data_IF_050345511104
#
_entry.id   IF_050345511104
#
_cell.length_a   1.000
_cell.length_b   1.000
_cell.length_c   1.000
_cell.angle_alpha   90.00
_cell.angle_beta   90.00
_cell.angle_gamma   90.00
#
_symmetry.space_group_name_H-M   'P 1'
#
loop_
_entity.id
_entity.type
_entity.pdbx_description
1 polymer ?
#
# COMPACT_ATOMS: atom_id res chain seq x y z
N UNK A 1 39.06 27.02 -10.39
CA UNK A 1 37.84 26.40 -10.83
C UNK A 1 37.65 25.15 -10.82
N UNK A 2 36.20 24.95 -10.94
CA UNK A 2 35.70 23.53 -10.35
C UNK A 2 35.72 22.84 -11.34
N UNK A 3 36.59 21.43 -11.57
CA UNK A 3 36.32 20.38 -12.21
C UNK A 3 34.55 19.57 -12.09
N UNK A 4 33.77 19.48 -13.00
CA UNK A 4 32.95 18.66 -12.62
C UNK A 4 32.81 17.45 -13.21
N UNK A 5 32.73 16.81 -12.35
CA UNK A 5 32.81 14.86 -12.10
C UNK A 5 31.37 14.56 -12.97
N UNK A 6 31.53 14.17 -13.95
CA UNK A 6 30.28 13.08 -14.81
C UNK A 6 30.32 11.99 -14.45
N UNK A 7 28.86 11.68 -13.81
CA UNK A 7 27.91 10.66 -13.81
C UNK A 7 28.57 9.31 -13.22
N UNK A 8 28.26 8.64 -12.15
CA UNK A 8 28.66 7.18 -12.51
C UNK A 8 26.79 6.54 -12.02
N UNK A 9 26.39 6.53 -13.19
CA UNK A 9 24.76 5.48 -13.22
C UNK A 9 24.98 4.48 -13.45
N UNK A 10 26.02 3.59 -14.74
CA UNK A 10 25.86 2.33 -15.05
C UNK A 10 27.11 1.33 -13.76
N UNK A 11 27.44 1.52 -12.24
CA UNK A 11 27.98 0.96 -11.11
C UNK A 11 26.60 0.17 -10.72
N UNK A 12 25.69 0.74 -10.44
CA UNK A 12 24.66 -0.37 -9.71
C UNK A 12 24.18 -1.40 -10.14
N UNK A 13 24.01 -1.07 -11.82
CA UNK A 13 22.95 -2.39 -12.46
C UNK A 13 24.51 -3.43 -12.85
N UNK A 14 25.39 -2.71 -12.97
CA UNK A 14 26.96 -3.62 -13.03
C UNK A 14 26.65 -4.60 -12.09
N UNK A 15 26.79 -3.58 -10.53
CA UNK A 15 27.09 -4.86 -9.18
C UNK A 15 25.55 -5.55 -8.99
N UNK A 16 24.89 -5.14 -9.55
CA UNK A 16 23.49 -5.92 -9.44
C UNK A 16 23.80 -7.39 -10.52
N UNK A 17 24.29 -7.32 -11.39
CA UNK A 17 24.22 -7.96 -12.22
C UNK A 17 25.92 -9.29 -11.83
N UNK A 18 26.76 -8.14 -10.95
CA UNK A 18 27.71 -9.14 -10.79
C UNK A 18 27.71 -10.23 -9.18
N UNK A 19 26.71 -9.50 -8.63
CA UNK A 19 26.34 -10.08 -7.22
C UNK A 19 25.06 -11.52 -8.01
N UNK A 20 24.01 -11.02 -8.65
CA UNK A 20 23.58 -12.20 -9.08
C UNK A 20 24.09 -13.18 -10.39
N UNK A 21 25.26 -13.11 -10.87
CA UNK A 21 25.86 -14.30 -11.79
C UNK A 21 27.11 -14.53 -10.78
N UNK A 22 26.88 -13.91 -9.55
CA UNK A 22 28.04 -14.93 -8.42
C UNK A 22 27.32 -15.97 -7.58
N UNK A 23 26.03 -16.07 -7.85
CA UNK A 23 25.20 -17.26 -7.72
C UNK A 23 24.78 -18.21 -8.15
N UNK A 24 24.82 -19.46 -7.30
CA UNK A 24 24.61 -21.34 -8.11
C UNK A 24 22.96 -20.61 -8.72
N UNK A 25 22.94 -21.28 -9.50
CA UNK A 25 21.93 -21.47 -9.91
C UNK A 25 20.44 -22.02 -9.05
N UNK A 26 20.96 -23.01 -8.51
CA UNK A 26 19.56 -22.89 -7.10
C UNK A 26 19.23 -22.37 -6.27
N UNK A 27 20.36 -21.19 -5.86
CA UNK A 27 20.23 -19.50 -5.55
C UNK A 27 19.49 -18.87 -5.64
N UNK A 28 19.69 -18.15 -6.90
CA UNK A 28 18.97 -17.62 -8.07
C UNK A 28 17.15 -17.88 -7.75
N UNK A 29 17.49 -19.81 -7.80
CA UNK A 29 15.66 -19.90 -8.42
C UNK A 29 15.14 -19.92 -6.81
N UNK A 30 16.09 -20.06 -6.17
CA UNK A 30 15.52 -19.95 -4.59
C UNK A 30 15.03 -18.56 -4.12
N UNK A 31 15.61 -17.42 -4.75
CA UNK A 31 15.56 -15.89 -4.09
C UNK A 31 14.75 -15.22 -5.11
N UNK A 32 14.42 -16.19 -6.51
CA UNK A 32 13.30 -16.00 -7.19
C UNK A 32 12.03 -16.17 -6.88
N UNK A 33 12.14 -17.41 -6.23
CA UNK A 33 10.88 -18.40 -5.13
C UNK A 33 10.45 -17.57 -4.61
N UNK A 34 11.58 -17.02 -3.25
CA UNK A 34 11.50 -16.21 -2.25
C UNK A 34 10.87 -15.01 -2.73
N UNK A 35 11.10 -14.65 -3.39
CA UNK A 35 10.34 -12.54 -4.55
C UNK A 35 8.55 -12.94 -4.68
N UNK A 36 8.67 -14.51 -5.28
CA UNK A 36 7.12 -14.96 -6.00
C UNK A 36 6.28 -14.92 -5.15
N UNK A 37 6.97 -15.57 -3.82
CA UNK A 37 6.58 -16.39 -2.05
C UNK A 37 5.76 -15.04 -1.58
N UNK A 38 6.49 -14.05 -1.03
CA UNK A 38 6.73 -12.66 -0.60
C UNK A 38 5.54 -11.57 -1.88
N UNK A 39 5.44 -11.57 -3.00
CA UNK A 39 4.86 -11.04 -3.88
C UNK A 39 3.29 -11.96 -3.28
N UNK A 40 3.39 -13.40 -3.08
CA UNK A 40 2.13 -13.90 -3.21
C UNK A 40 1.63 -13.74 -1.92
N UNK A 41 2.24 -13.74 -0.84
CA UNK A 41 1.79 -13.41 0.32
C UNK A 41 1.31 -12.12 0.33
N UNK A 42 1.71 -10.95 -0.57
CA UNK A 42 1.48 -9.73 -0.14
C UNK A 42 0.19 -9.73 -0.92
N UNK A 43 -0.02 -10.63 -2.21
CA UNK A 43 -1.63 -10.53 -2.10
C UNK A 43 -2.55 -11.07 -2.06
N UNK A 44 -1.98 -12.32 -0.79
CA UNK A 44 -3.06 -13.08 -0.22
C UNK A 44 -3.30 -12.68 1.24
N UNK A 45 -2.52 -11.74 1.79
CA UNK A 45 -3.07 -10.97 2.85
C UNK A 45 -3.55 -10.32 2.54
N UNK A 46 -3.60 -9.58 1.48
CA UNK A 46 -4.11 -7.79 1.39
C UNK A 46 -5.17 -7.88 -0.06
N UNK A 47 -5.60 -9.56 0.00
CA UNK A 47 -6.87 -9.24 -1.25
C UNK A 47 -8.00 -10.67 -1.02
N UNK A 48 -8.81 -10.64 -0.52
CA UNK A 48 -10.07 -11.40 -0.46
C UNK A 48 -10.79 -11.75 -1.32
N UNK A 49 -10.65 -11.59 -2.41
CA UNK A 49 -11.07 -11.85 -3.85
C UNK A 49 -10.18 -12.90 -5.34
N UNK A 50 -9.45 -13.68 -5.65
CA UNK A 50 -9.62 -13.87 -7.09
C UNK A 50 -10.43 -14.41 -7.70
N UNK A 51 -10.15 -14.50 -9.20
CA UNK A 51 -9.36 -14.30 -9.98
C UNK A 51 -8.97 -13.59 -11.32
N UNK A 52 -8.35 -13.05 -11.83
CA UNK A 52 -8.17 -12.26 -13.54
C UNK A 52 -7.91 -13.70 -14.28
N UNK A 53 -9.29 -14.04 -14.97
CA UNK A 53 -9.10 -14.92 -16.09
C UNK A 53 -8.35 -13.47 -17.18
N UNK A 54 -7.35 -13.74 -17.12
CA UNK A 54 -6.79 -13.03 -18.77
C UNK A 54 -7.68 -13.77 -19.72
N UNK A 55 -8.63 -13.21 -20.25
CA UNK A 55 -9.39 -13.03 -21.75
C UNK A 55 -8.45 -11.84 -22.39
N UNK A 56 -6.94 -12.07 -22.83
CA UNK A 56 -6.55 -11.31 -23.74
C UNK A 56 -7.19 -11.03 -25.44
N UNK A 57 -8.04 -10.24 -25.48
CA UNK A 57 -8.70 -9.95 -26.45
C UNK A 57 -8.64 -8.20 -26.21
N UNK A 58 -8.24 -7.62 -26.99
CA UNK A 58 -8.97 -5.99 -27.38
C UNK A 58 -8.99 -5.06 -26.31
N UNK A 59 -8.76 -3.94 -26.56
CA UNK A 59 -8.32 -2.41 -27.68
C UNK A 59 -7.62 -1.80 -27.13
N UNK A 60 -6.64 -1.56 -28.06
CA UNK A 60 -5.36 -0.21 -28.49
C UNK A 60 -6.65 0.89 -28.63
N UNK A 61 -6.84 2.09 -28.46
CA UNK A 61 -6.72 3.19 -29.07
C UNK A 61 -6.09 4.28 -27.92
N UNK A 62 -4.70 4.96 -28.54
CA UNK A 62 -4.51 6.21 -28.90
C UNK A 62 -5.46 7.61 -28.80
N UNK A 63 -4.59 8.39 -28.20
CA UNK A 63 -4.40 9.86 -28.85
C UNK A 63 -3.64 10.40 -28.20
N UNK A 64 -2.62 10.47 -28.76
CA UNK A 64 -1.51 11.85 -28.49
C UNK A 64 -1.92 13.12 -29.08
N UNK A 65 -1.64 14.10 -28.21
CA UNK A 65 -1.07 15.57 -28.97
C UNK A 65 -0.14 16.08 -27.88
N UNK A 66 1.36 16.12 -28.59
CA UNK A 66 2.31 16.83 -28.78
C UNK A 66 2.33 18.44 -28.32
N UNK A 67 3.19 18.47 -27.45
CA UNK A 67 4.10 19.24 -26.81
C UNK A 67 3.94 20.86 -27.38
N UNK A 68 3.32 21.89 -26.33
CA UNK A 68 4.08 23.12 -26.29
C UNK A 68 4.72 23.52 -25.39
N UNK A 69 6.59 23.81 -25.22
CA UNK A 69 7.60 24.24 -24.71
C UNK A 69 7.00 25.55 -24.73
N UNK A 70 7.01 26.52 -23.05
CA UNK A 70 6.78 27.26 -22.89
C UNK A 70 8.13 27.71 -21.72
N UNK A 71 8.86 28.08 -20.85
CA UNK A 71 10.06 28.60 -20.63
C UNK A 71 9.55 30.21 -20.25
N UNK A 72 9.00 30.64 -18.74
CA UNK A 72 9.40 31.75 -18.48
C UNK A 72 8.85 31.52 -16.60
N UNK A 73 9.99 31.94 -16.22
CA UNK A 73 10.03 32.90 -14.63
C UNK A 73 8.84 33.02 -13.76
N UNK A 74 9.89 32.44 -12.65
CA UNK A 74 9.35 32.65 -11.29
C UNK A 74 10.10 33.71 -11.45
N UNK A 75 9.09 34.49 -10.91
CA UNK A 75 8.72 35.66 -9.81
C UNK A 75 7.25 35.85 -9.19
N UNK A 76 8.38 35.31 -7.49
CA UNK A 76 7.22 35.71 -6.46
C UNK A 76 7.47 37.63 -6.63
N UNK A 77 6.30 38.25 -5.59
CA UNK A 77 5.99 39.41 -4.98
C UNK A 77 4.60 39.78 -4.85
N UNK A 78 4.42 39.96 -3.83
CA UNK A 78 3.20 40.15 -2.93
C UNK A 78 2.27 40.83 -3.26
N UNK A 79 1.41 40.77 -2.55
CA UNK A 79 -0.15 41.50 -3.15
C UNK A 79 -1.37 41.37 -2.29
N UNK A 80 -0.61 42.23 -1.05
CA UNK A 80 -1.85 41.87 0.61
C UNK A 80 -3.13 42.84 -0.46
N UNK A 81 -4.24 41.56 -0.90
CA UNK A 81 -6.07 43.03 -0.22
C UNK A 81 -6.45 42.15 0.18
N UNK A 82 -6.72 42.47 1.56
CA UNK A 82 -7.64 41.63 2.61
C UNK A 82 -8.75 42.38 2.18
N UNK A 83 -9.55 41.77 1.61
CA UNK A 83 -11.08 42.76 2.18
C UNK A 83 -11.95 41.41 2.55
N UNK A 84 -12.55 41.35 3.83
CA UNK A 84 -12.98 39.84 4.25
C UNK A 84 -14.36 39.42 4.18
N UNK A 85 -14.74 38.38 4.42
CA UNK A 85 -15.68 37.70 5.12
C UNK A 85 -15.97 36.11 5.64
N UNK A 86 -16.52 36.53 6.73
CA UNK A 86 -16.78 35.13 7.96
C UNK A 86 -15.63 34.61 8.64
N UNK A 87 -15.19 34.54 9.41
CA UNK A 87 -15.18 33.46 10.53
C UNK A 87 -15.70 32.03 10.61
N UNK A 88 -14.85 31.21 10.02
CA UNK A 88 -15.38 30.13 9.89
C UNK A 88 -14.32 28.59 10.57
N UNK A 89 -14.58 27.99 11.36
CA UNK A 89 -13.53 26.89 11.91
C UNK A 89 -12.73 26.75 11.04
N UNK A 90 -11.58 26.55 10.89
CA UNK A 90 -10.34 26.08 10.37
C UNK A 90 -10.48 24.35 9.50
N UNK A 91 -11.24 24.76 8.50
CA UNK A 91 -11.61 23.91 7.75
C UNK A 91 -10.68 22.84 7.06
N UNK A 92 -10.76 21.59 7.83
CA UNK A 92 -9.72 20.57 6.81
C UNK A 92 -9.16 20.85 5.25
N UNK A 93 -10.45 21.24 4.53
CA UNK A 93 -10.56 21.48 3.12
C UNK A 93 -10.64 23.23 2.63
N UNK A 94 -9.22 23.60 2.33
CA UNK A 94 -9.14 24.59 2.19
C UNK A 94 -8.68 25.23 0.86
N UNK A 95 -9.25 26.35 0.14
CA UNK A 95 -9.01 26.96 -0.91
C UNK A 95 -9.75 26.93 -1.64
N UNK A 96 -9.65 27.00 -3.50
CA UNK A 96 -10.73 27.03 -3.92
C UNK A 96 -11.27 25.43 -4.21
N UNK A 97 -11.47 24.84 -5.56
CA UNK A 97 -11.99 23.97 -5.89
C UNK A 97 -11.29 22.85 -6.16
N UNK A 98 -10.29 23.51 -7.42
CA UNK A 98 -9.43 22.17 -7.32
C UNK A 98 -8.01 21.98 -5.99
N UNK A 99 -7.86 22.77 -4.93
CA UNK A 99 -6.85 22.65 -4.57
C UNK A 99 -7.99 21.75 -3.36
N UNK A 100 -9.64 21.71 -2.78
CA UNK A 100 -10.26 21.07 -2.29
C UNK A 100 -9.83 19.37 -3.27
N UNK A 101 -10.03 19.26 -4.39
CA UNK A 101 -10.39 17.96 -4.60
C UNK A 101 -8.67 17.65 -4.59
N UNK A 102 -7.59 18.40 -4.86
CA UNK A 102 -6.41 17.70 -4.69
C UNK A 102 -6.13 17.24 -3.20
N UNK A 103 -6.73 17.68 -2.19
CA UNK A 103 -6.62 17.44 -0.92
C UNK A 103 -7.44 16.17 -0.70
N UNK A 104 -8.60 15.90 -1.31
CA UNK A 104 -9.45 14.62 -1.20
C UNK A 104 -8.72 13.31 -2.11
N UNK A 105 -8.00 13.39 -3.13
CA UNK A 105 -6.97 12.62 -3.78
C UNK A 105 -6.04 12.24 -3.14
N UNK A 106 -5.23 13.24 -2.13
CA UNK A 106 -4.34 13.17 -1.30
C UNK A 106 -5.04 12.19 0.02
N UNK A 107 -5.68 11.94 0.07
CA UNK A 107 -6.19 11.63 1.49
C UNK A 107 -6.72 9.86 1.17
N UNK A 108 -6.94 9.96 -0.32
CA UNK A 108 -7.39 8.56 -1.33
C UNK A 108 -6.31 7.82 -1.16
N UNK A 109 -5.50 8.15 -1.38
CA UNK A 109 -4.21 8.18 -1.57
C UNK A 109 -3.17 7.76 -0.61
N UNK A 110 -3.54 7.73 0.76
CA UNK A 110 -2.77 7.69 1.97
C UNK A 110 -3.03 6.64 2.69
N UNK A 111 -2.01 5.62 3.01
CA UNK A 111 -0.52 6.56 2.79
C UNK A 111 -0.17 5.87 1.36
N UNK A 112 0.75 6.33 1.15
CA UNK A 112 1.79 6.04 0.05
C UNK A 112 2.73 5.26 -0.20
N UNK A 113 3.36 4.85 0.85
CA UNK A 113 4.74 3.92 0.88
C UNK A 113 4.34 2.49 0.46
N UNK A 114 2.72 2.44 0.20
CA UNK A 114 2.88 0.97 -0.67
C UNK A 114 2.91 -0.65 0.29
N UNK A 115 3.02 -0.04 1.83
CA UNK A 115 3.09 -1.18 2.32
C UNK A 115 1.94 -1.74 3.11
N UNK A 116 0.62 -0.90 3.00
CA UNK A 116 -0.48 -1.43 3.20
C UNK A 116 -1.60 -0.78 1.96
N UNK A 117 -3.00 -0.78 2.12
CA UNK A 117 -4.00 -0.03 0.97
C UNK A 117 -4.05 1.11 1.15
N UNK A 118 -4.00 1.95 0.51
CA UNK A 118 -4.51 3.87 0.96
C UNK A 118 -5.77 3.54 1.23
N UNK A 119 -6.09 4.77 1.56
CA UNK A 119 -7.61 4.81 2.23
C UNK A 119 -8.71 4.44 1.36
N UNK A 120 -8.67 4.91 0.04
CA UNK A 120 -9.46 4.38 -0.95
C UNK A 120 -9.81 3.44 -1.50
N UNK A 121 -8.68 2.56 -1.96
CA UNK A 121 -8.39 1.34 -1.74
C UNK A 121 -9.16 -0.06 -0.34
N UNK A 122 -8.81 0.47 0.62
CA UNK A 122 -9.53 -0.10 1.75
C UNK A 122 -10.98 0.35 1.37
N UNK A 123 -11.30 1.03 1.60
CA UNK A 123 -12.84 1.21 1.10
C UNK A 123 -13.34 0.72 -0.05
N UNK A 124 -13.15 0.64 -0.89
CA UNK A 124 -13.05 -0.07 -1.91
C UNK A 124 -13.40 -1.77 -1.83
N UNK A 125 -12.35 -2.17 -1.25
CA UNK A 125 -12.24 -3.57 -0.74
C UNK A 125 -13.28 -3.87 0.16
N UNK A 126 -14.07 -3.12 1.11
CA UNK A 126 -14.96 -3.41 1.84
C UNK A 126 -16.29 -3.13 1.24
N UNK A 127 -16.25 -2.95 0.11
CA UNK A 127 -17.46 -2.47 -0.66
C UNK A 127 -17.71 -0.93 -0.45
N UNK A 128 -17.54 -0.55 0.10
CA UNK A 128 -18.23 1.21 0.29
C UNK A 128 -17.14 1.85 -1.31
N UNK A 129 -17.45 1.65 -2.28
CA UNK A 129 -17.18 2.02 -3.53
C UNK A 129 -17.42 3.39 -3.68
N UNK A 130 -18.51 4.18 -3.19
CA UNK A 130 -18.28 5.50 -3.81
C UNK A 130 -17.48 6.60 -2.43
N UNK A 131 -17.33 5.99 -1.25
CA UNK A 131 -16.44 6.94 -0.32
C UNK A 131 -15.26 5.74 -0.89
N UNK A 132 -14.95 5.07 -1.39
CA UNK A 132 -13.57 4.68 -1.76
C UNK A 132 -13.11 5.67 -3.03
N UNK A 133 -14.00 6.34 -3.93
CA UNK A 133 -14.04 6.97 -4.74
C UNK A 133 -14.26 8.70 -4.44
N UNK A 134 -14.35 9.08 -3.80
CA UNK A 134 -15.29 10.31 -3.09
C UNK A 134 -15.78 10.99 -4.32
N UNK A 135 -17.03 10.25 -5.01
CA UNK A 135 -18.04 10.38 -5.98
C UNK A 135 -18.55 11.71 -5.99
N UNK A 136 -18.87 11.99 -5.06
CA UNK A 136 -20.20 13.22 -4.84
C UNK A 136 -19.17 14.04 -4.65
N UNK A 137 -18.22 14.03 -4.06
CA UNK A 137 -17.07 15.65 -4.55
C UNK A 137 -16.69 15.61 -5.88
N UNK A 138 -16.18 14.57 -6.33
CA UNK A 138 -15.40 14.79 -7.93
C UNK A 138 -16.53 15.07 -8.58
N UNK A 139 -18.01 14.25 -8.85
CA UNK A 139 -18.77 15.39 -9.72
C UNK A 139 -19.18 16.08 -9.43
N UNK A 140 -19.20 16.98 -7.78
CA UNK A 140 -19.22 18.80 -7.86
C UNK A 140 -18.18 19.08 -8.92
N UNK A 141 -17.06 18.71 -8.58
CA UNK A 141 -15.74 19.70 -9.06
C UNK A 141 -15.82 19.15 -10.69
N UNK A 142 -16.48 18.19 -11.45
CA UNK A 142 -16.91 17.62 -12.49
C UNK A 142 -17.76 18.92 -13.19
N UNK A 143 -18.47 18.94 -12.47
CA UNK A 143 -19.83 19.93 -12.97
C UNK A 143 -19.22 21.71 -12.16
N UNK A 144 -18.37 21.69 -12.18
CA UNK A 144 -17.61 23.01 -11.85
C UNK A 144 -18.19 23.75 -11.18
N UNK A 145 -18.36 23.59 -9.70
CA UNK A 145 -19.42 23.82 -8.53
C UNK A 145 -17.98 24.63 -7.55
N UNK A 146 -18.57 25.81 -7.11
CA UNK A 146 -18.03 26.45 -6.35
C UNK A 146 -17.46 26.00 -5.64
N UNK A 147 -16.24 26.77 -4.56
CA UNK A 147 -15.64 26.03 -3.55
C UNK A 147 -16.88 26.06 -2.01
N UNK A 148 -17.55 26.84 -2.25
CA UNK A 148 -18.46 27.16 -0.94
C UNK A 148 -19.76 25.61 -1.31
N UNK A 149 -19.68 25.28 -2.25
CA UNK A 149 -20.78 23.72 -2.96
C UNK A 149 -19.66 22.54 -2.10
N UNK A 150 -18.60 22.55 -3.05
CA UNK A 150 -17.30 21.38 -2.91
C UNK A 150 -17.24 21.52 -1.33
N UNK A 151 -16.46 22.22 -0.26
CA UNK A 151 -15.99 21.85 0.63
C UNK A 151 -17.06 21.32 1.66
N UNK A 152 -18.19 21.77 1.92
CA UNK A 152 -19.65 20.84 2.73
C UNK A 152 -19.41 19.45 2.22
N UNK A 153 -19.26 19.38 1.20
CA UNK A 153 -19.39 17.66 0.43
C UNK A 153 -18.21 16.97 0.95
N UNK A 154 -17.43 17.75 0.79
CA UNK A 154 -15.72 17.05 0.99
C UNK A 154 -15.62 16.75 2.58
N UNK A 155 -16.16 17.51 3.74
CA UNK A 155 -15.97 17.79 4.86
C UNK A 155 -17.37 16.30 5.22
N UNK A 156 -18.23 16.15 4.67
CA UNK A 156 -19.30 15.24 4.82
C UNK A 156 -18.84 14.19 4.19
N UNK A 157 -18.00 13.72 3.47
CA UNK A 157 -17.25 12.66 2.42
C UNK A 157 -16.27 12.03 3.99
N UNK A 158 -15.58 12.96 3.95
CA UNK A 158 -14.67 12.82 4.98
C UNK A 158 -14.80 12.22 6.36
N UNK A 159 -15.58 13.03 7.04
CA UNK A 159 -16.36 12.64 8.33
C UNK A 159 -16.57 11.20 8.16
N UNK A 160 -17.77 10.54 6.92
CA UNK A 160 -18.14 9.53 6.95
C UNK A 160 -16.98 8.19 6.39
N UNK A 161 -16.47 8.61 5.62
CA UNK A 161 -15.28 7.75 5.20
C UNK A 161 -14.11 7.34 5.73
N UNK A 162 -13.68 8.49 7.19
CA UNK A 162 -12.67 8.16 8.27
C UNK A 162 -13.46 6.74 9.31
N UNK A 163 -14.45 7.43 9.46
CA UNK A 163 -15.62 6.27 10.65
C UNK A 163 -15.47 5.25 10.04
N UNK A 164 -15.52 4.77 8.73
CA UNK A 164 -15.52 3.39 7.73
C UNK A 164 -14.64 3.04 7.95
N UNK A 165 -12.93 3.64 7.46
CA UNK A 165 -11.68 3.33 7.24
C UNK A 165 -11.08 2.73 8.41
N UNK A 166 -11.35 3.53 9.55
CA UNK A 166 -11.69 3.21 10.97
C UNK A 166 -11.73 1.48 11.56
N UNK A 167 -12.84 1.28 11.06
CA UNK A 167 -13.73 0.41 11.42
C UNK A 167 -12.59 -0.90 10.47
N UNK A 168 -12.34 -0.76 9.28
CA UNK A 168 -12.06 -1.29 8.33
C UNK A 168 -10.32 -1.65 8.31
N UNK A 169 -9.97 -0.93 9.34
CA UNK A 169 -8.16 -0.80 9.44
C UNK A 169 -7.64 -1.24 10.91
N UNK A 170 -9.06 -1.32 11.79
CA UNK A 170 -9.09 -2.24 12.63
C UNK A 170 -9.68 -3.88 12.53
N UNK A 171 -10.46 -4.09 11.92
CA UNK A 171 -10.68 -5.53 11.08
C UNK A 171 -9.67 -6.33 10.69
N UNK A 172 -8.74 -5.52 9.80
CA UNK A 172 -7.35 -5.82 8.97
C UNK A 172 -6.42 -6.11 9.80
N UNK A 173 -6.64 -5.44 10.96
CA UNK A 173 -5.04 -5.31 12.29
C UNK A 173 -5.48 -6.72 12.43
N UNK A 174 -6.83 -6.88 13.44
CA UNK A 174 -7.42 -7.97 14.04
C UNK A 174 -7.29 -9.49 13.00
N UNK A 175 -7.58 -9.24 12.12
CA UNK A 175 -7.51 -10.72 11.32
C UNK A 175 -6.08 -11.03 10.95
N UNK A 176 -4.82 -10.34 11.03
CA UNK A 176 -3.74 -10.90 11.02
C UNK A 176 -2.73 -11.16 11.69
N UNK A 177 -3.28 -10.45 12.91
CA UNK A 177 -2.82 -10.86 14.35
C UNK A 177 -2.64 -12.26 14.49
N UNK A 178 -3.48 -13.49 14.12
CA UNK A 178 -3.60 -14.76 14.43
C UNK A 178 -2.25 -15.70 13.89
N UNK A 179 -1.78 -14.88 12.76
CA UNK A 179 -0.60 -15.27 11.86
C UNK A 179 0.60 -15.40 12.18
N UNK A 180 0.38 -13.83 12.84
CA UNK A 180 2.12 -13.58 13.35
C UNK A 180 2.39 -13.76 14.40
N UNK A 181 1.50 -13.90 15.91
CA UNK A 181 1.47 -14.78 16.50
C UNK A 181 2.61 -16.41 16.44
N UNK A 182 1.57 -16.71 15.41
CA UNK A 182 1.83 -18.41 14.74
C UNK A 182 3.38 -18.06 14.57
N UNK A 183 3.43 -17.24 13.65
CA UNK A 183 5.05 -16.78 13.39
C UNK A 183 5.81 -16.73 14.12
N UNK A 184 5.13 -16.23 15.62
CA UNK A 184 6.42 -15.65 16.69
C UNK A 184 6.45 -16.68 17.59
N UNK A 185 5.28 -17.87 17.64
CA UNK A 185 5.73 -19.07 18.75
C UNK A 185 6.77 -20.19 17.54
N UNK A 186 7.27 -20.06 16.69
CA UNK A 186 7.63 -20.74 15.67
C UNK A 186 8.95 -20.46 15.14
N UNK A 187 9.58 -19.31 16.02
CA UNK A 187 10.93 -18.66 16.07
C UNK A 187 11.85 -19.42 16.33
N UNK A 188 11.41 -19.98 17.78
CA UNK A 188 12.81 -20.95 18.47
C UNK A 188 12.96 -19.93 19.25
N UNK A 189 14.33 -20.51 19.93
CA UNK A 189 15.42 -19.64 21.21
C UNK A 189 16.60 -20.10 20.60
N UNK A 190 17.81 -19.59 20.14
CA UNK A 190 17.81 -18.07 20.06
C UNK A 190 16.56 -17.09 18.84
N UNK A 191 15.65 -16.13 19.16
CA UNK A 191 15.52 -15.61 18.39
C UNK A 191 15.99 -14.61 16.74
N UNK A 192 16.01 -15.46 15.89
CA UNK A 192 16.55 -14.86 14.55
C UNK A 192 16.77 -13.06 14.36
N UNK A 193 17.86 -12.70 14.33
CA UNK A 193 18.28 -10.44 13.83
C UNK A 193 17.36 -10.24 13.47
N UNK A 194 16.92 -11.12 12.32
CA UNK A 194 15.99 -10.14 11.35
C UNK A 194 14.57 -10.07 12.35
N UNK A 195 14.56 -11.31 13.11
CA UNK A 195 13.04 -11.04 13.63
C UNK A 195 12.65 -10.57 14.72
N UNK A 196 13.76 -9.63 15.37
CA UNK A 196 13.77 -9.00 16.83
C UNK A 196 12.56 -7.69 17.21
N UNK A 197 12.18 -7.46 16.18
CA UNK A 197 11.23 -6.81 16.72
C UNK A 197 9.64 -7.35 16.12
N UNK A 198 9.99 -8.17 15.78
CA UNK A 198 8.27 -9.04 15.52
C UNK A 198 7.66 -9.05 16.93
N UNK A 199 7.92 -9.37 18.08
CA UNK A 199 7.52 -9.69 19.24
C UNK A 199 6.94 -8.15 19.48
N UNK A 200 7.45 -7.21 19.62
CA UNK A 200 6.79 -5.92 19.70
C UNK A 200 5.80 -5.59 19.19
N UNK A 201 6.01 -5.72 17.70
CA UNK A 201 5.01 -5.14 16.59
C UNK A 201 4.02 -6.15 17.46
N UNK A 202 3.63 -7.01 17.16
CA UNK A 202 2.88 -8.08 17.25
C UNK A 202 1.59 -7.59 18.75
N UNK A 203 2.95 -7.41 19.85
CA UNK A 203 2.35 -6.78 21.15
C UNK A 203 1.84 -5.04 20.89
N UNK A 204 2.39 -4.21 20.23
CA UNK A 204 1.79 -2.97 19.70
C UNK A 204 0.23 -3.23 18.73
N UNK A 205 0.40 -3.81 17.81
CA UNK A 205 -1.10 -4.42 17.17
C UNK A 205 -1.92 -4.67 17.88
N UNK A 206 -1.78 -5.83 19.07
CA UNK A 206 -2.97 -6.42 19.71
C UNK A 206 -3.48 -5.23 20.44
N UNK A 207 -2.74 -4.42 21.03
CA UNK A 207 -3.15 -3.11 22.00
C UNK A 207 -4.20 -2.43 21.15
N UNK A 208 -3.35 -2.02 20.22
CA UNK A 208 -4.06 -0.88 19.05
C UNK A 208 -5.60 -1.59 18.61
N UNK A 209 -5.30 -3.16 17.80
CA UNK A 209 -6.65 -2.96 17.82
C UNK A 209 -7.72 -3.37 18.63
N UNK A 210 -7.45 -4.16 20.25
CA UNK A 210 -8.45 -4.01 21.20
C UNK A 210 -8.81 -2.67 21.76
N UNK A 211 -8.22 -1.80 21.00
CA UNK A 211 -8.68 -0.39 21.95
C UNK A 211 -9.33 -0.01 20.90
N UNK A 212 -10.24 0.37 21.31
CA UNK A 212 -12.21 0.91 20.65
C UNK A 212 -12.03 2.56 20.46
N UNK A 213 -10.75 3.36 21.05
CA UNK A 213 -10.66 4.57 20.69
C UNK A 213 -9.72 4.92 20.31
N UNK A 214 -8.50 3.63 19.76
CA UNK A 214 -7.71 4.05 18.51
C UNK A 214 -8.38 4.66 16.93
N UNK A 215 -7.64 5.70 16.51
CA UNK A 215 -7.69 6.31 15.79
C UNK A 215 -6.84 5.93 14.66
N UNK A 216 -7.84 6.46 12.65
CA UNK A 216 -7.40 5.58 12.08
C UNK A 216 -5.37 5.61 11.68
N UNK A 217 -5.16 6.81 11.94
CA UNK A 217 -3.37 6.81 11.99
C UNK A 217 -3.04 5.80 12.87
N UNK A 218 -3.00 5.45 13.84
CA UNK A 218 -2.75 4.43 15.18
C UNK A 218 -2.65 3.38 14.66
N UNK A 219 -4.18 3.04 13.96
CA UNK A 219 -4.13 1.41 13.33
C UNK A 219 -3.62 1.28 12.29
N UNK A 220 -3.44 2.80 11.43
CA UNK A 220 -2.69 2.31 9.97
C UNK A 220 -1.14 2.09 10.05
N UNK A 221 -0.72 2.77 11.10
CA UNK A 221 0.56 2.46 11.79
C UNK A 221 1.00 1.70 12.23
N UNK A 222 0.22 0.91 13.19
CA UNK A 222 0.38 -0.54 13.78
C UNK A 222 0.32 -1.71 12.87
N UNK A 223 -0.76 -1.42 11.84
CA UNK A 223 -0.32 -2.69 10.41
C UNK A 223 0.89 -2.02 9.81
N UNK A 224 1.03 -0.96 9.87
CA UNK A 224 2.51 -0.67 8.76
C UNK A 224 3.86 -1.32 9.71
N UNK A 225 4.00 -1.41 11.01
CA UNK A 225 4.98 -1.59 11.86
C UNK A 225 4.68 -3.38 11.82
N UNK A 226 3.70 -3.74 12.22
CA UNK A 226 3.87 -5.10 12.14
C UNK A 226 3.85 -5.75 10.71
N UNK A 227 3.83 -5.31 9.65
CA UNK A 227 3.97 -5.59 7.79
C UNK A 227 5.52 -5.35 8.22
N UNK A 228 5.99 -4.37 8.46
CA UNK A 228 7.38 -4.22 7.97
C UNK A 228 8.03 -5.40 9.01
N UNK A 229 7.77 -5.75 10.26
CA UNK A 229 8.13 -6.46 11.24
C UNK A 229 8.25 -8.35 10.88
N UNK A 230 7.54 -7.99 10.68
CA UNK A 230 7.40 -9.77 9.53
C UNK A 230 8.21 -9.53 8.30
N UNK A 231 7.94 -8.84 7.23
CA UNK A 231 8.93 -8.85 6.19
C UNK A 231 10.25 -8.73 6.15
N UNK A 232 10.77 -7.90 7.80
CA UNK A 232 12.21 -7.71 7.93
C UNK A 232 12.59 -9.50 8.23
N UNK A 233 11.92 -9.96 9.64
CA UNK A 233 11.43 -11.41 9.72
C UNK A 233 11.73 -12.47 8.55
N UNK A 234 11.29 -12.65 7.51
CA UNK A 234 10.73 -13.38 6.45
C UNK A 234 12.05 -13.28 5.60
N UNK A 235 12.32 -11.79 5.30
CA UNK A 235 13.71 -11.75 4.78
C UNK A 235 15.19 -12.58 5.28
N UNK A 236 14.93 -12.96 6.37
CA UNK A 236 16.46 -13.21 7.49
C UNK A 236 16.40 -14.70 7.46
N UNK A 237 15.38 -15.60 7.32
CA UNK A 237 15.34 -16.45 7.48
C UNK A 237 15.83 -17.23 6.32
N UNK A 238 16.07 -18.04 6.73
CA UNK A 238 16.55 -19.41 5.48
C UNK A 238 15.15 -19.94 4.99
N UNK A 239 14.98 -20.52 3.71
CA UNK A 239 13.62 -20.91 2.76
C UNK A 239 13.50 -22.34 3.53
N UNK A 240 13.82 -22.86 4.50
CA UNK A 240 13.26 -24.14 5.34
C UNK A 240 12.60 -23.62 6.23
N UNK A 241 13.74 -22.87 7.24
CA UNK A 241 12.71 -21.70 8.40
C UNK A 241 11.85 -20.88 8.02
N UNK A 242 11.71 -20.12 7.06
CA UNK A 242 10.60 -19.58 6.11
C UNK A 242 9.23 -20.31 6.29
N UNK A 243 9.50 -21.52 5.38
CA UNK A 243 8.06 -22.06 5.11
C UNK A 243 7.29 -22.80 6.52
N UNK A 244 8.14 -23.14 8.01
CA UNK A 244 8.14 -23.09 9.10
C UNK A 244 7.41 -22.39 10.11
N UNK A 245 8.07 -21.30 9.33
CA UNK A 245 7.42 -20.13 10.46
C UNK A 245 6.27 -19.34 10.03
N UNK A 246 6.02 -19.39 8.51
CA UNK A 246 5.06 -18.38 7.65
C UNK A 246 4.51 -19.43 6.92
N UNK A 247 3.74 -20.44 7.38
CA UNK A 247 3.08 -21.75 6.63
C UNK A 247 2.33 -20.75 5.32
N UNK A 248 2.08 -21.79 4.40
CA UNK A 248 0.77 -21.56 3.27
C UNK A 248 0.17 -22.19 3.63
N UNK A 249 -0.86 -21.54 4.53
CA UNK A 249 -2.09 -21.92 4.63
C UNK A 249 -3.08 -21.96 3.62
N UNK A 250 -2.83 -22.50 2.47
CA UNK A 250 -3.91 -22.42 1.46
C UNK A 250 -4.23 -24.21 1.52
N UNK A 251 -5.66 -23.95 0.57
CA UNK A 251 -6.08 -25.05 0.61
C UNK A 251 -5.12 -26.20 -0.41
N UNK A 252 -4.83 -27.09 0.41
CA UNK A 252 -3.56 -28.37 -0.96
C UNK A 252 -4.19 -28.11 -2.20
N UNK A 253 -3.88 -27.98 -2.97
CA UNK A 253 -4.18 -28.25 -4.61
C UNK A 253 -3.95 -29.59 -4.37
N UNK A 254 -4.69 -30.45 -4.28
CA UNK A 254 -5.13 -32.23 -4.66
C UNK A 254 -4.59 -31.66 -5.87
N UNK A 255 -3.05 -31.82 -6.49
CA UNK A 255 -2.86 -33.08 -7.56
C UNK A 255 -3.76 -33.77 -7.63
N UNK A 256 -4.69 -34.00 -9.05
CA UNK A 256 -5.24 -35.07 -8.86
C UNK A 256 -4.32 -36.47 -9.71
N UNK A 257 -3.72 -37.00 -9.18
CA UNK A 257 -3.10 -38.40 -9.60
C UNK A 257 -3.59 -39.16 -11.13
N UNK A 258 -2.63 -38.34 -11.96
CA UNK A 258 -2.39 -38.50 -13.56
C UNK A 258 -2.42 -39.89 -13.47
N UNK A 259 -3.52 -40.90 -13.84
CA UNK A 259 -2.95 -42.43 -13.71
C UNK A 259 -2.13 -42.55 -14.56
N UNK A 260 -1.33 -43.17 -14.92
CA UNK A 260 0.14 -44.12 -15.96
C UNK A 260 0.97 -44.74 -15.25
N UNK A 261 0.66 -46.24 -15.06
CA UNK A 261 1.03 -47.28 -16.18
C UNK A 261 0.45 -48.25 -16.21
N UNK A 262 -0.37 -48.48 -17.19
CA UNK A 262 -0.61 -49.28 -18.13
C UNK A 262 0.65 -49.43 -19.05
N UNK A 263 1.17 -50.69 -18.60
CA UNK A 263 2.60 -51.64 -19.38
C UNK A 263 2.73 -52.94 -18.59
N UNK A 264 2.11 -53.80 -18.57
CA UNK A 264 2.43 -55.29 -19.08
C UNK A 264 0.72 -56.34 -19.64
#
# INVERSE_FOLDING_TARGET
MIMRKRGNGNGLRERMRSWWGSRTPRQQAGLLVCLAVVSVLLMMVFNPFHPFVSDAAGQSEEKATRSVSGDRGSDSSGGKTTTGSAAGSDSMFSGDTEAIAGQVRSILNSPDDGSIDPFGQLLIRYGDADLGNASSVFEAVGRQEKPSTVRPLAESWYGSALGKATEYRRSDLESGLPGARTALSRLGSPVPSGCSDLESAVDAASKTAADTTSDYESLTKAQQDLTKAVSSCASKLDPDRLADVFPQDGPSATVPDSGQEGDE
#
